data_IF_161315544723
#
_entry.id   IF_161315544723
#
_cell.length_a   1.000
_cell.length_b   1.000
_cell.length_c   1.000
_cell.angle_alpha   90.00
_cell.angle_beta   90.00
_cell.angle_gamma   90.00
#
_symmetry.space_group_name_H-M   'P 1'
#
loop_
_entity.id
_entity.type
_entity.pdbx_description
1 polymer ?
#
# COMPACT_ATOMS: atom_id res chain seq x y z
N UNK A 1 34.73 -34.82 -38.24
CA UNK A 1 33.07 -34.86 -37.83
C UNK A 1 33.78 -35.15 -36.12
N UNK A 2 33.64 -33.51 -35.71
CA UNK A 2 33.35 -33.56 -34.01
C UNK A 2 31.92 -33.34 -33.68
N UNK A 3 31.32 -34.59 -32.88
CA UNK A 3 29.92 -33.94 -32.50
C UNK A 3 30.16 -33.26 -30.85
N UNK A 4 29.61 -32.09 -31.00
CA UNK A 4 29.36 -31.21 -29.52
C UNK A 4 28.47 -31.84 -28.81
N UNK A 5 29.03 -32.40 -27.42
CA UNK A 5 27.85 -32.74 -26.55
C UNK A 5 26.98 -32.06 -26.13
N UNK A 6 25.89 -32.44 -26.71
CA UNK A 6 24.12 -31.75 -26.23
C UNK A 6 23.77 -31.64 -24.92
N UNK A 7 24.92 -32.29 -23.86
CA UNK A 7 24.72 -32.06 -22.41
C UNK A 7 25.18 -30.52 -21.52
N UNK A 8 25.82 -29.79 -22.24
CA UNK A 8 26.10 -28.48 -21.45
C UNK A 8 24.96 -27.43 -21.75
N UNK A 9 24.25 -27.56 -22.62
CA UNK A 9 23.29 -26.64 -22.63
C UNK A 9 21.89 -26.72 -22.11
N UNK A 10 22.00 -27.72 -21.12
CA UNK A 10 21.09 -28.12 -20.06
C UNK A 10 21.34 -27.80 -19.01
N UNK A 11 22.58 -27.52 -18.61
CA UNK A 11 22.88 -27.14 -16.99
C UNK A 11 22.96 -25.76 -16.97
N UNK A 12 23.11 -24.65 -18.17
CA UNK A 12 23.24 -23.51 -18.04
C UNK A 12 21.61 -22.84 -17.72
N UNK A 13 20.68 -23.42 -17.94
CA UNK A 13 18.83 -22.94 -18.17
C UNK A 13 18.44 -23.57 -16.58
N UNK A 14 19.13 -24.33 -15.97
CA UNK A 14 18.83 -25.16 -14.53
C UNK A 14 18.81 -23.85 -13.19
N UNK A 15 20.11 -23.39 -13.46
CA UNK A 15 20.35 -22.39 -12.36
C UNK A 15 20.04 -20.81 -12.44
N UNK A 16 19.57 -20.24 -13.83
CA UNK A 16 19.18 -19.57 -13.57
C UNK A 16 17.56 -18.75 -13.16
N UNK A 17 16.83 -20.01 -13.13
CA UNK A 17 15.39 -20.10 -12.76
C UNK A 17 14.92 -19.41 -11.33
N UNK A 18 15.81 -19.26 -10.24
CA UNK A 18 15.82 -19.50 -8.91
C UNK A 18 15.85 -17.51 -8.38
N UNK A 19 16.92 -17.13 -9.06
CA UNK A 19 17.00 -15.52 -9.36
C UNK A 19 15.82 -15.02 -9.96
N UNK A 20 14.98 -15.29 -10.16
CA UNK A 20 13.99 -14.88 -10.40
C UNK A 20 12.41 -14.35 -9.52
N UNK A 21 12.52 -15.69 -8.89
CA UNK A 21 11.60 -16.25 -7.95
C UNK A 21 11.51 -14.94 -6.63
N UNK A 22 13.02 -14.89 -6.00
CA UNK A 22 13.18 -13.46 -5.22
C UNK A 22 12.27 -11.94 -5.14
N UNK A 23 11.64 -11.88 -6.60
CA UNK A 23 11.02 -10.49 -6.30
C UNK A 23 9.63 -10.35 -6.13
N UNK A 24 9.18 -11.56 -6.07
CA UNK A 24 7.80 -11.84 -6.44
C UNK A 24 7.35 -11.78 -4.74
N UNK A 25 7.74 -11.54 -3.47
CA UNK A 25 7.37 -11.03 -2.35
C UNK A 25 6.67 -9.99 -2.03
N UNK A 26 7.01 -8.69 -2.75
CA UNK A 26 6.46 -7.20 -2.87
C UNK A 26 4.88 -7.55 -3.02
N UNK A 27 4.25 -8.44 -4.38
CA UNK A 27 2.83 -8.59 -3.78
C UNK A 27 2.44 -9.28 -2.67
N UNK A 28 2.66 -10.30 -1.83
CA UNK A 28 1.80 -10.30 -0.50
C UNK A 28 2.30 -9.76 0.49
N UNK A 29 1.13 -9.33 0.59
CA UNK A 29 1.46 -8.77 2.57
C UNK A 29 1.78 -9.43 3.39
N UNK A 30 2.35 -9.67 4.53
CA UNK A 30 2.10 -10.22 6.03
C UNK A 30 1.16 -9.38 6.70
N UNK A 31 0.57 -9.95 7.20
CA UNK A 31 -0.56 -9.08 8.12
C UNK A 31 -0.10 -7.92 9.18
N UNK A 32 1.07 -7.64 9.45
CA UNK A 32 1.46 -6.51 9.74
C UNK A 32 1.46 -5.13 8.69
N UNK A 33 1.98 -5.87 8.23
CA UNK A 33 1.92 -4.54 6.39
C UNK A 33 0.76 -4.52 5.77
N UNK A 34 -0.33 -5.42 6.36
CA UNK A 34 -1.88 -5.02 5.69
C UNK A 34 -2.31 -4.21 7.06
N UNK A 35 -2.25 -4.50 8.14
CA UNK A 35 -2.42 -3.17 9.03
C UNK A 35 -2.19 -2.28 8.82
N UNK A 36 -0.85 -1.67 8.69
CA UNK A 36 0.31 -0.33 8.18
C UNK A 36 -0.85 0.08 7.11
N UNK A 37 -0.55 -0.89 6.14
CA UNK A 37 -1.09 0.03 4.69
C UNK A 37 -2.65 0.47 4.98
N UNK A 38 -3.47 -0.26 5.55
CA UNK A 38 -4.94 -0.21 5.59
C UNK A 38 -4.94 1.25 6.42
N UNK A 39 -4.20 1.54 7.69
CA UNK A 39 -4.06 2.55 9.09
C UNK A 39 -3.66 3.98 7.29
N UNK A 40 -2.53 3.75 6.81
CA UNK A 40 -2.39 4.41 6.04
C UNK A 40 -3.39 5.28 5.18
N UNK A 41 -4.18 4.46 4.19
CA UNK A 41 -5.49 4.45 3.63
C UNK A 41 -6.23 5.66 4.85
N UNK A 42 -6.25 5.29 6.14
CA UNK A 42 -7.18 5.92 6.42
C UNK A 42 -6.64 7.25 6.96
N UNK A 43 -5.49 7.62 6.78
CA UNK A 43 -4.33 9.08 6.92
C UNK A 43 -4.97 9.70 5.10
N UNK A 44 -4.98 8.82 4.15
CA UNK A 44 -4.90 9.11 3.34
C UNK A 44 -6.38 9.60 3.21
N UNK A 45 -7.41 9.26 3.36
CA UNK A 45 -8.77 9.45 3.14
C UNK A 45 -9.05 10.89 4.52
N UNK A 46 -8.65 10.89 5.50
CA UNK A 46 -8.51 11.97 6.23
C UNK A 46 -7.72 13.65 5.46
N UNK A 47 -6.95 13.37 4.95
CA UNK A 47 -6.34 14.52 3.99
C UNK A 47 -6.94 14.69 2.74
N UNK A 48 -7.28 13.71 1.93
CA UNK A 48 -8.32 14.19 1.29
C UNK A 48 -10.00 14.74 1.06
N UNK A 49 -10.26 14.45 2.42
CA UNK A 49 -11.29 15.27 2.79
C UNK A 49 -10.94 16.91 3.60
N UNK A 50 -9.92 16.91 3.75
CA UNK A 50 -9.04 18.32 3.81
C UNK A 50 -9.27 18.24 5.83
N UNK A 51 -9.09 17.36 6.36
CA UNK A 51 -9.07 17.20 7.94
C UNK A 51 -7.58 17.55 8.28
N UNK A 52 -6.30 17.08 7.31
CA UNK A 52 -4.91 16.80 7.87
C UNK A 52 -4.44 18.04 7.27
N UNK A 53 -3.85 18.94 7.96
CA UNK A 53 -2.81 20.32 7.46
C UNK A 53 -1.32 19.26 6.70
N UNK A 54 -0.88 19.93 5.83
CA UNK A 54 0.74 19.12 5.54
C UNK A 54 1.71 18.65 6.48
N UNK A 55 1.67 19.20 7.59
CA UNK A 55 2.62 18.77 9.08
C UNK A 55 1.82 17.43 9.83
N UNK A 56 0.38 17.71 9.85
CA UNK A 56 -0.05 16.49 10.49
C UNK A 56 -0.24 15.05 9.23
N UNK A 57 -0.25 15.52 8.01
CA UNK A 57 0.04 14.56 6.85
C UNK A 57 1.53 13.42 6.90
N UNK A 58 2.65 14.56 7.10
CA UNK A 58 4.12 14.48 7.28
C UNK A 58 3.73 13.27 8.80
N UNK A 59 3.34 13.77 10.07
CA UNK A 59 3.74 13.00 11.18
C UNK A 59 3.14 11.67 11.32
N UNK A 60 1.39 11.94 10.89
CA UNK A 60 0.87 10.67 10.53
C UNK A 60 1.62 9.47 9.97
N UNK A 61 1.64 9.67 8.92
CA UNK A 61 2.19 8.87 7.33
C UNK A 61 3.63 8.53 7.83
N UNK A 62 4.46 9.02 8.69
CA UNK A 62 5.24 8.90 8.82
C UNK A 62 5.43 7.94 10.37
N UNK A 63 4.35 8.33 11.33
CA UNK A 63 4.23 6.95 12.81
C UNK A 63 3.87 5.89 12.11
N UNK A 64 3.20 6.06 10.87
CA UNK A 64 3.11 4.63 10.11
C UNK A 64 4.28 3.62 10.05
N UNK A 65 4.95 4.83 8.94
CA UNK A 65 6.17 3.81 8.13
C UNK A 65 7.63 3.72 8.80
N UNK A 66 7.49 4.78 9.77
CA UNK A 66 8.94 4.88 10.73
C UNK A 66 9.01 2.99 10.95
N UNK A 67 8.41 2.49 11.32
CA UNK A 67 8.15 1.18 11.75
C UNK A 67 8.76 0.25 11.25
N UNK A 68 9.21 0.71 10.10
CA UNK A 68 9.60 -0.92 9.23
C UNK A 68 10.63 -0.27 8.05
N UNK A 69 11.55 -1.20 7.37
CA UNK A 69 12.30 -0.37 6.60
C UNK A 69 11.79 0.20 5.38
N UNK A 70 12.93 1.33 4.60
CA UNK A 70 12.31 2.13 3.67
C UNK A 70 11.99 1.01 2.27
N UNK A 71 12.36 0.15 2.02
CA UNK A 71 11.21 -0.36 0.73
C UNK A 71 10.53 -1.28 1.28
N UNK A 72 10.15 -1.58 2.66
CA UNK A 72 8.99 -2.07 2.88
C UNK A 72 8.01 -0.96 2.83
N UNK A 73 8.25 0.22 3.73
CA UNK A 73 7.33 1.56 3.42
C UNK A 73 7.17 1.70 2.04
N UNK A 74 7.66 1.68 0.86
CA UNK A 74 7.13 1.83 -0.46
C UNK A 74 6.34 0.92 -0.45
N UNK A 75 6.00 -0.09 -0.34
CA UNK A 75 5.37 -1.24 -0.30
C UNK A 75 3.95 -1.02 0.50
N UNK A 76 4.19 -0.90 1.43
CA UNK A 76 3.12 -0.21 2.18
C UNK A 76 2.34 0.83 1.46
N UNK A 77 3.63 1.81 1.55
CA UNK A 77 2.76 2.86 0.74
C UNK A 77 1.64 2.84 -0.65
N UNK A 78 2.38 2.22 -2.07
CA UNK A 78 1.81 1.56 -2.72
C UNK A 78 0.39 0.67 -2.73
N UNK A 79 0.21 0.20 -1.54
CA UNK A 79 -0.83 -0.73 -1.20
C UNK A 79 -2.24 -0.16 -0.76
N UNK A 80 -2.04 0.55 0.09
CA UNK A 80 -2.29 2.09 0.97
C UNK A 80 -3.02 2.66 -0.37
N UNK A 81 -2.26 2.98 -1.25
CA UNK A 81 -3.03 3.65 -2.46
C UNK A 81 -3.59 2.72 -3.58
N UNK A 82 -3.72 1.53 -3.64
CA UNK A 82 -4.14 1.03 -4.23
C UNK A 82 -5.54 0.70 -3.30
N UNK A 83 -6.15 0.30 -2.05
CA UNK A 83 -6.77 0.08 -1.09
C UNK A 83 -7.92 1.85 -1.49
N UNK A 84 -7.30 2.88 -1.44
CA UNK A 84 -7.64 3.78 -1.68
C UNK A 84 -8.65 4.31 -2.98
N UNK A 85 -7.75 3.97 -3.72
CA UNK A 85 -8.43 3.65 -5.48
C UNK A 85 -9.64 2.18 -5.38
N UNK A 86 -9.50 1.86 -4.91
CA UNK A 86 -10.15 0.79 -4.38
C UNK A 86 -11.19 1.06 -3.80
N UNK A 87 -11.44 1.84 -2.62
CA UNK A 87 -12.67 2.68 -2.42
C UNK A 87 -13.16 3.24 -3.06
N UNK A 88 -12.84 3.78 -4.23
CA UNK A 88 -13.29 4.79 -5.39
C UNK A 88 -13.90 4.03 -6.28
N UNK A 89 -13.76 2.79 -6.33
CA UNK A 89 -14.48 1.98 -8.11
C UNK A 89 -15.41 1.48 -7.86
N UNK A 90 -15.90 1.94 -9.29
CA UNK A 90 -17.73 2.64 -9.57
C UNK A 90 -17.95 3.92 -8.83
N UNK A 91 -17.42 4.54 -9.18
CA UNK A 91 -17.61 6.06 -8.39
C UNK A 91 -17.44 6.88 -9.37
N UNK A 92 -18.53 8.00 -9.48
CA UNK A 92 -17.85 9.09 -10.80
C UNK A 92 -16.91 9.85 -10.20
N UNK A 93 -15.99 10.12 -11.16
CA UNK A 93 -14.39 10.70 -11.14
C UNK A 93 -14.36 12.64 -10.47
N UNK A 94 -15.49 12.44 -11.25
CA UNK A 94 -16.19 14.49 -11.49
C UNK A 94 -16.70 14.49 -9.96
N UNK A 95 -17.50 13.75 -9.38
CA UNK A 95 -18.46 14.03 -8.01
C UNK A 95 -17.69 13.64 -6.65
N UNK A 96 -17.77 14.62 -6.69
CA UNK A 96 -17.21 15.09 -5.32
C UNK A 96 -18.07 15.05 -3.91
N UNK A 97 -19.42 14.84 -4.21
CA UNK A 97 -20.09 14.96 -2.85
C UNK A 97 -19.87 13.11 -3.12
N UNK A 98 -20.16 12.46 -3.40
CA UNK A 98 -20.02 10.92 -3.49
C UNK A 98 -18.94 10.53 -3.45
N UNK A 99 -17.61 10.95 -3.61
CA UNK A 99 -16.23 10.78 -3.50
C UNK A 99 -16.01 10.82 -1.77
N UNK A 100 -16.59 11.93 -1.60
CA UNK A 100 -16.35 12.59 -0.17
C UNK A 100 -17.65 11.81 0.98
N UNK A 101 -18.84 11.84 0.75
CA UNK A 101 -19.64 10.76 1.30
C UNK A 101 -18.72 9.56 1.21
N UNK A 102 -18.82 8.51 0.41
CA UNK A 102 -17.85 7.45 0.73
C UNK A 102 -16.24 7.70 1.42
N UNK A 103 -15.31 8.89 1.12
CA UNK A 103 -14.68 8.89 2.25
C UNK A 103 -14.74 9.03 3.95
N UNK A 104 -15.53 9.96 4.21
CA UNK A 104 -16.57 10.05 5.81
C UNK A 104 -16.84 8.66 5.78
N UNK A 105 -17.71 7.93 5.43
CA UNK A 105 -18.76 6.62 5.64
C UNK A 105 -17.08 5.74 5.75
N UNK A 106 -15.89 5.79 5.09
CA UNK A 106 -15.27 4.93 5.59
C UNK A 106 -13.94 5.51 6.65
N UNK A 107 -13.57 6.60 7.00
CA UNK A 107 -13.21 7.32 8.28
C UNK A 107 -14.06 6.65 9.07
N UNK A 108 -15.14 7.05 9.54
CA UNK A 108 -16.12 6.71 10.41
C UNK A 108 -16.62 5.61 10.74
N UNK A 109 -15.79 4.37 9.97
CA UNK A 109 -15.77 3.20 10.38
C UNK A 109 -15.12 2.30 11.35
N UNK A 110 -15.21 0.83 11.45
CA UNK A 110 -14.40 0.63 12.25
C UNK A 110 -12.75 0.05 11.51
N UNK A 111 -12.75 0.93 10.02
CA UNK A 111 -11.24 0.41 9.51
C UNK A 111 -10.28 1.28 10.21
N UNK A 112 -10.55 2.80 10.48
CA UNK A 112 -10.06 3.81 11.34
C UNK A 112 -9.47 3.66 12.38
N UNK A 113 -10.37 3.19 13.45
CA UNK A 113 -10.51 3.01 14.82
C UNK A 113 -8.92 3.65 15.44
N UNK A 114 -7.96 2.95 14.70
CA UNK A 114 -6.88 3.26 15.99
C UNK A 114 -5.98 4.83 15.42
N UNK A 115 -6.75 5.76 14.54
CA UNK A 115 -6.37 7.35 14.36
C UNK A 115 -6.54 8.27 15.91
N UNK A 116 -5.80 7.50 17.17
CA UNK A 116 -5.65 8.24 18.18
C UNK A 116 -5.05 9.94 18.01
N UNK A 117 -5.03 10.93 17.76
CA UNK A 117 -4.57 12.28 17.42
C UNK A 117 -4.80 14.00 16.74
N UNK A 118 -6.39 13.59 16.72
CA UNK A 118 -6.28 15.14 16.23
C UNK A 118 -7.91 15.40 16.92
N UNK A 119 -7.81 15.52 18.19
CA UNK A 119 -9.14 16.43 19.12
C UNK A 119 -10.16 16.79 17.77
N UNK A 120 -11.68 16.49 17.62
CA UNK A 120 -12.19 16.87 16.49
C UNK A 120 -13.20 17.95 17.13
N UNK A 121 -12.73 19.00 17.18
CA UNK A 121 -13.87 20.00 17.20
C UNK A 121 -14.88 20.54 16.77
N UNK A 122 -16.07 19.71 17.24
CA UNK A 122 -17.72 19.82 16.10
C UNK A 122 -17.84 21.16 16.63
#
# INVERSE_FOLDING_TARGET
MRRLPTSLLTLTFGLLLPLVALRAQALSLGPDEFVAARHLTCVLAQDSLGYLTPDDFEVLSSEVLDSYEPEEGDVIYAKALGYFDGLMFGLPEQDAEVIHARLRSFVDSQACTQVVGVSFRL
#
